data_IF_639298017494
#
_entry.id   IF_639298017494
#
_cell.length_a   1.000
_cell.length_b   1.000
_cell.length_c   1.000
_cell.angle_alpha   90.00
_cell.angle_beta   90.00
_cell.angle_gamma   90.00
#
_symmetry.space_group_name_H-M   'P 1'
#
loop_
_entity.id
_entity.type
_entity.pdbx_description
1 polymer ?
#
# COMPACT_ATOMS: atom_id res chain seq x y z
N UNK A 1 6.58 38.48 6.68
CA UNK A 1 5.45 38.23 8.27
C UNK A 1 5.76 37.25 8.90
N UNK A 2 5.92 37.11 10.29
CA UNK A 2 6.19 35.70 10.69
C UNK A 2 5.01 34.89 10.59
N UNK A 3 5.65 33.60 10.61
CA UNK A 3 4.41 32.31 10.71
C UNK A 3 4.30 32.46 11.95
N UNK A 4 2.85 31.86 12.39
CA UNK A 4 2.02 31.77 13.87
C UNK A 4 2.76 30.77 14.37
N UNK A 5 2.93 30.46 15.73
CA UNK A 5 3.29 28.87 16.47
C UNK A 5 1.56 28.32 15.53
N UNK A 6 0.71 28.93 15.60
CA UNK A 6 -0.52 28.20 15.48
C UNK A 6 -0.18 27.80 14.54
N UNK A 7 0.25 28.06 13.22
CA UNK A 7 0.20 27.72 11.61
C UNK A 7 1.28 26.92 11.73
N UNK A 8 2.65 26.71 12.67
CA UNK A 8 3.35 25.92 12.27
C UNK A 8 2.98 24.56 13.58
N UNK A 9 2.12 24.47 14.15
CA UNK A 9 1.29 23.71 15.27
C UNK A 9 0.63 22.70 14.18
N UNK A 10 0.22 23.62 13.25
CA UNK A 10 -1.30 23.00 12.39
C UNK A 10 -0.69 21.55 11.42
N UNK A 11 0.69 22.50 10.58
CA UNK A 11 1.24 22.05 9.91
C UNK A 11 1.85 20.41 10.21
N UNK A 12 2.52 20.77 11.87
CA UNK A 12 2.84 19.83 12.31
C UNK A 12 1.94 18.42 12.37
N UNK A 13 0.34 18.76 12.68
CA UNK A 13 -0.26 18.04 13.30
C UNK A 13 -1.04 17.11 11.82
N UNK A 14 -0.61 18.33 10.80
CA UNK A 14 -0.95 17.24 9.33
C UNK A 14 -0.19 16.22 9.12
N UNK A 15 1.18 16.74 9.47
CA UNK A 15 2.11 16.18 9.26
C UNK A 15 2.25 14.53 9.91
N UNK A 16 1.67 14.65 11.15
CA UNK A 16 1.44 13.46 11.93
C UNK A 16 0.65 12.10 11.51
N UNK A 17 -0.33 12.74 11.25
CA UNK A 17 -1.57 12.30 10.55
C UNK A 17 -1.61 11.52 9.36
N UNK A 18 -0.55 12.70 8.38
CA UNK A 18 0.03 12.10 7.04
C UNK A 18 1.01 10.95 7.12
N UNK A 19 1.58 10.72 8.24
CA UNK A 19 2.69 9.79 8.24
C UNK A 19 2.14 8.66 8.65
N UNK A 20 0.87 8.75 9.57
CA UNK A 20 0.00 8.05 10.30
C UNK A 20 -0.37 7.09 9.06
N UNK A 21 -1.22 7.77 8.03
CA UNK A 21 -1.78 7.10 6.89
C UNK A 21 -1.11 6.46 6.49
N UNK A 22 0.10 7.15 5.81
CA UNK A 22 1.16 6.21 4.93
C UNK A 22 1.46 5.17 5.49
N UNK A 23 2.09 4.60 6.79
CA UNK A 23 1.99 3.56 7.33
C UNK A 23 0.70 2.21 7.29
N UNK A 24 -0.36 2.63 7.53
CA UNK A 24 -1.61 2.43 7.47
C UNK A 24 -1.57 1.85 5.99
N UNK A 25 -1.52 2.28 4.99
CA UNK A 25 -1.75 1.68 3.81
C UNK A 25 -0.41 0.93 3.28
N UNK A 26 0.47 1.04 3.89
CA UNK A 26 2.02 0.41 3.57
C UNK A 26 1.63 -0.89 4.04
N UNK A 27 0.92 -0.86 5.06
CA UNK A 27 0.49 -2.67 6.18
C UNK A 27 -0.29 -2.86 5.35
N UNK A 28 -1.19 -2.30 4.90
CA UNK A 28 -2.40 -2.51 3.75
C UNK A 28 -2.19 -3.90 2.60
N UNK A 29 -1.15 -2.59 2.25
CA UNK A 29 -0.54 -3.01 1.30
C UNK A 29 -0.25 -4.41 0.96
N UNK A 30 0.47 -4.36 2.41
CA UNK A 30 1.43 -6.25 2.72
C UNK A 30 0.60 -7.32 3.01
N UNK A 31 -0.92 -6.63 3.74
CA UNK A 31 -1.64 -7.93 4.21
C UNK A 31 -2.30 -8.36 2.25
N UNK A 32 -2.50 -6.97 1.78
CA UNK A 32 -3.33 -7.58 0.65
C UNK A 32 -2.55 -8.27 -0.56
N UNK A 33 -0.72 -8.02 -0.43
CA UNK A 33 0.20 -8.83 -0.98
C UNK A 33 0.38 -10.27 -0.94
N UNK A 34 0.06 -10.41 0.73
CA UNK A 34 0.27 -12.05 1.25
C UNK A 34 -1.09 -12.45 0.73
N UNK A 35 -1.95 -12.15 1.02
CA UNK A 35 -3.30 -12.91 0.44
C UNK A 35 -3.34 -13.05 -1.05
N UNK A 36 -2.94 -12.16 -1.79
CA UNK A 36 -2.41 -12.49 -3.10
C UNK A 36 -1.20 -13.86 -3.59
N UNK A 37 -0.66 -13.66 -3.05
CA UNK A 37 0.32 -14.87 -2.60
C UNK A 37 -0.52 -16.20 -2.27
N UNK A 38 -1.34 -16.17 -1.30
CA UNK A 38 -2.06 -17.34 -0.65
C UNK A 38 -2.85 -17.65 -1.64
N UNK A 39 -3.75 -17.03 -2.51
CA UNK A 39 -4.22 -17.46 -3.20
C UNK A 39 -3.39 -18.56 -4.44
N UNK A 40 -2.35 -17.66 -5.16
CA UNK A 40 -1.74 -18.53 -5.96
C UNK A 40 -1.22 -19.97 -5.55
N UNK A 41 -0.90 -19.75 -4.17
CA UNK A 41 -0.46 -21.16 -3.94
C UNK A 41 -1.82 -22.20 -3.87
N UNK A 42 -2.48 -21.16 -3.34
CA UNK A 42 -3.82 -22.30 -3.90
C UNK A 42 -4.58 -22.71 -5.14
N UNK A 43 -4.12 -21.74 -5.81
CA UNK A 43 -4.24 -22.04 -7.14
C UNK A 43 -3.52 -23.26 -7.48
N UNK A 44 -2.35 -22.75 -7.48
CA UNK A 44 -0.81 -24.01 -7.84
C UNK A 44 -2.25 -25.20 -7.31
N UNK A 45 -1.96 -25.58 -6.39
CA UNK A 45 -2.85 -26.63 -5.35
C UNK A 45 -3.75 -27.34 -5.85
N UNK A 46 -4.61 -26.51 -6.11
CA UNK A 46 -6.16 -26.96 -7.01
C UNK A 46 -5.90 -27.25 -8.33
N UNK A 47 -5.19 -26.59 -8.88
CA UNK A 47 -4.30 -27.39 -10.18
C UNK A 47 -4.37 -28.90 -10.01
N UNK A 48 -3.17 -29.17 -9.61
CA UNK A 48 -3.00 -30.21 -9.25
C UNK A 48 -3.37 -31.71 -8.72
N UNK A 49 -4.66 -31.04 -7.92
CA UNK A 49 -6.05 -31.85 -7.66
C UNK A 49 -7.14 -31.79 -8.55
N UNK A 50 -7.08 -31.11 -9.70
CA UNK A 50 -7.90 -30.92 -10.68
C UNK A 50 -6.98 -32.44 -11.63
N UNK A 51 -5.86 -32.10 -11.97
CA UNK A 51 -5.38 -32.90 -12.77
C UNK A 51 -5.30 -34.22 -12.12
N UNK A 52 -5.39 -34.80 -10.62
CA UNK A 52 -5.33 -35.85 -10.14
C UNK A 52 -6.22 -36.74 -10.54
N UNK A 53 -7.65 -35.77 -10.15
CA UNK A 53 -9.05 -36.21 -10.02
C UNK A 53 -9.34 -36.55 -11.53
N UNK A 54 -8.95 -35.72 -12.41
CA UNK A 54 -8.75 -36.34 -14.03
C UNK A 54 -8.89 -37.34 -14.51
N UNK A 55 -7.43 -37.66 -13.86
CA UNK A 55 -7.26 -38.99 -14.06
C UNK A 55 -8.07 -40.16 -13.26
N UNK A 56 -8.28 -40.00 -12.10
CA UNK A 56 -9.52 -40.72 -11.65
C UNK A 56 -10.77 -40.80 -12.09
N UNK A 57 -11.33 -39.53 -12.65
CA UNK A 57 -12.17 -39.92 -13.72
C UNK A 57 -12.23 -40.55 -14.76
N UNK A 58 -11.17 -40.59 -15.64
CA UNK A 58 -10.85 -41.51 -16.51
C UNK A 58 -10.84 -42.57 -16.17
N UNK A 59 -10.01 -43.26 -15.22
CA UNK A 59 -10.25 -44.83 -14.80
C UNK A 59 -11.66 -44.70 -14.22
N UNK A 60 -12.73 -44.14 -14.26
CA UNK A 60 -13.88 -44.75 -13.45
C UNK A 60 -14.07 -44.73 -12.12
N UNK A 61 -13.19 -44.08 -11.70
CA UNK A 61 -12.94 -44.11 -9.71
C UNK A 61 -13.89 -43.15 -9.86
N UNK A 62 -13.99 -41.60 -9.85
CA UNK A 62 -14.55 -40.81 -9.30
C UNK A 62 -15.82 -40.02 -10.65
N UNK A 63 -16.67 -40.03 -9.84
CA UNK A 63 -17.50 -39.05 -10.90
C UNK A 63 -16.94 -37.70 -11.64
N UNK A 64 -17.42 -37.71 -12.75
CA UNK A 64 -17.21 -36.10 -13.34
C UNK A 64 -17.42 -34.66 -13.05
N UNK A 65 -18.56 -35.07 -11.32
CA UNK A 65 -19.32 -34.08 -10.60
C UNK A 65 -18.08 -33.22 -9.81
N UNK A 66 -17.33 -34.08 -9.77
CA UNK A 66 -15.84 -33.70 -8.90
C UNK A 66 -14.99 -32.82 -9.56
N UNK A 67 -14.81 -33.34 -11.03
CA UNK A 67 -13.84 -32.12 -11.70
C UNK A 67 -14.92 -30.98 -11.36
N UNK A 68 -15.98 -30.59 -11.69
CA UNK A 68 -16.81 -29.30 -12.07
C UNK A 68 -16.48 -28.78 -11.24
N UNK A 69 -16.67 -29.57 -9.47
CA UNK A 69 -16.20 -28.75 -8.39
C UNK A 69 -15.11 -27.80 -8.19
N UNK A 70 -14.15 -28.96 -8.42
CA UNK A 70 -12.38 -28.41 -8.51
C UNK A 70 -12.23 -27.41 -9.36
N UNK A 71 -13.04 -27.39 -10.60
CA UNK A 71 -12.89 -26.20 -11.91
C UNK A 71 -13.54 -24.95 -11.27
N UNK A 72 -14.82 -25.15 -10.47
CA UNK A 72 -15.55 -24.03 -10.32
C UNK A 72 -14.25 -23.50 -8.68
N UNK A 73 -14.00 -23.93 -8.02
CA UNK A 73 -12.91 -23.11 -6.72
C UNK A 73 -12.02 -22.91 -7.42
N UNK A 74 -11.27 -23.10 -8.52
CA UNK A 74 -10.15 -22.83 -9.41
C UNK A 74 -10.66 -21.33 -9.76
N UNK A 75 -11.94 -21.50 -9.98
CA UNK A 75 -12.47 -20.17 -10.75
C UNK A 75 -12.20 -18.81 -9.81
N UNK A 76 -13.13 -19.09 -8.87
CA UNK A 76 -13.49 -18.30 -7.81
C UNK A 76 -12.09 -17.81 -6.82
N UNK A 77 -11.04 -18.41 -7.23
CA UNK A 77 -9.94 -18.46 -6.69
C UNK A 77 -9.68 -17.32 -7.95
N UNK A 78 -9.11 -17.50 -8.56
CA UNK A 78 -8.81 -16.32 -9.98
C UNK A 78 -9.70 -14.96 -9.84
N UNK A 79 -10.71 -15.40 -8.98
CA UNK A 79 -11.02 -14.11 -9.54
C UNK A 79 -11.21 -13.72 -7.97
N UNK A 80 -10.69 -13.99 -7.57
CA UNK A 80 -10.31 -13.42 -5.73
C UNK A 80 -8.93 -12.78 -5.64
N UNK A 81 -8.22 -13.59 -7.04
CA UNK A 81 -6.43 -13.05 -6.98
C UNK A 81 -6.72 -11.62 -7.86
N UNK A 82 -7.85 -11.88 -8.90
CA UNK A 82 -8.22 -10.60 -9.55
C UNK A 82 -8.69 -9.24 -8.31
N UNK A 83 -9.64 -9.31 -8.17
CA UNK A 83 -9.79 -8.08 -6.99
C UNK A 83 -9.00 -8.17 -5.99
N UNK A 84 -8.27 -8.81 -5.61
CA UNK A 84 -7.20 -8.41 -4.31
C UNK A 84 -5.73 -7.97 -5.68
N UNK A 85 -6.11 -7.93 -6.57
CA UNK A 85 -4.76 -7.43 -7.16
C UNK A 85 -5.28 -5.88 -7.85
N UNK A 86 -6.43 -5.57 -7.84
CA UNK A 86 -7.23 -4.45 -8.27
C UNK A 86 -7.33 -3.60 -7.00
N UNK A 87 -7.16 -4.42 -5.71
CA UNK A 87 -7.23 -3.84 -4.44
C UNK A 87 -5.87 -2.89 -4.37
N UNK A 88 -4.73 -4.36 -4.43
CA UNK A 88 -3.46 -3.26 -4.31
C UNK A 88 -3.17 -2.68 -5.13
N UNK A 89 -3.73 -1.92 -6.56
CA UNK A 89 -3.46 -1.11 -7.34
C UNK A 89 -3.94 -0.07 -6.80
N UNK A 90 -5.27 0.14 -5.78
CA UNK A 90 -5.65 1.18 -5.64
C UNK A 90 -5.09 1.65 -4.29
N UNK A 91 -4.72 0.92 -3.50
CA UNK A 91 -3.52 0.86 -2.26
C UNK A 91 -2.38 1.86 -2.56
N UNK A 92 -1.82 1.40 -3.84
CA UNK A 92 -0.67 1.63 -4.38
C UNK A 92 -0.64 3.14 -4.71
N UNK A 93 -1.95 3.81 -5.50
CA UNK A 93 -1.87 4.90 -5.70
C UNK A 93 -2.69 5.78 -4.41
N UNK A 94 -3.26 5.11 -3.77
CA UNK A 94 -3.60 6.04 -2.33
C UNK A 94 -2.22 6.25 -1.80
N UNK A 95 -1.23 5.26 -1.61
CA UNK A 95 0.29 5.30 -0.98
C UNK A 95 0.74 6.31 -1.72
N UNK A 96 0.84 6.50 -2.85
CA UNK A 96 1.94 7.54 -3.72
C UNK A 96 1.41 9.08 -3.47
N UNK A 97 -0.22 9.10 -3.38
CA UNK A 97 -0.47 10.37 -3.15
C UNK A 97 -0.39 10.76 -1.87
N UNK A 98 -0.54 10.13 -0.59
CA UNK A 98 -0.35 10.10 0.15
C UNK A 98 1.25 10.67 0.80
N UNK A 99 2.27 9.95 0.26
CA UNK A 99 3.63 10.55 -0.04
C UNK A 99 3.97 11.87 -0.38
N UNK A 100 3.28 12.18 -1.20
CA UNK A 100 3.07 13.53 -2.06
C UNK A 100 2.70 14.57 -0.94
N UNK A 101 1.32 14.01 -0.61
CA UNK A 101 1.24 15.47 0.64
C UNK A 101 2.10 15.54 1.72
N UNK A 102 2.62 14.36 2.01
CA UNK A 102 3.70 14.35 3.07
C UNK A 102 5.05 14.71 2.55
N UNK A 103 5.42 15.00 1.63
CA UNK A 103 6.54 15.90 1.10
C UNK A 103 6.15 17.12 0.87
N UNK A 104 4.89 17.73 0.49
CA UNK A 104 4.40 19.00 0.41
C UNK A 104 4.29 19.48 1.95
N UNK A 105 3.11 18.76 2.73
CA UNK A 105 3.64 19.51 4.24
C UNK A 105 5.30 19.30 5.12
N UNK A 106 5.82 18.53 4.71
CA UNK A 106 7.22 18.41 5.30
C UNK A 106 8.18 19.97 4.45
N UNK A 107 7.95 20.12 3.28
CA UNK A 107 8.30 21.46 2.59
C UNK A 107 7.87 23.10 3.39
N UNK A 108 6.32 22.54 3.58
CA UNK A 108 5.78 23.96 3.97
C UNK A 108 6.10 24.23 5.42
N UNK A 109 6.88 23.11 6.31
CA UNK A 109 6.71 23.50 7.55
C UNK A 109 8.72 23.65 7.37
N UNK A 110 9.58 23.26 5.96
CA UNK A 110 10.83 23.72 5.99
C UNK A 110 10.33 25.04 5.89
N UNK A 111 10.11 25.68 5.31
CA UNK A 111 9.25 26.82 4.56
C UNK A 111 9.06 27.96 6.06
N UNK A 112 7.67 27.24 6.69
CA UNK A 112 7.94 28.08 7.96
C UNK A 112 9.23 28.19 8.83
N UNK A 113 9.89 27.11 8.85
CA UNK A 113 11.52 26.99 9.83
C UNK A 113 12.09 28.25 8.69
N UNK A 114 12.05 28.32 7.70
CA UNK A 114 12.92 29.34 7.72
C UNK A 114 12.47 30.67 7.33
N UNK A 115 11.34 30.80 7.05
CA UNK A 115 10.24 32.15 7.66
C UNK A 115 11.09 32.97 9.11
N UNK A 116 10.60 31.44 10.17
CA UNK A 116 10.76 32.24 11.58
C UNK A 116 12.90 32.42 11.93
N UNK A 117 13.58 31.45 11.30
CA UNK A 117 14.33 31.81 11.45
C UNK A 117 15.24 33.29 10.43
N UNK A 118 14.51 33.31 9.57
CA UNK A 118 14.85 34.85 8.35
C UNK A 118 14.69 35.68 9.53
N UNK A 119 13.04 35.97 9.99
CA UNK A 119 13.03 37.03 10.70
C UNK A 119 13.58 37.43 12.14
N UNK A 120 14.95 36.37 12.54
CA UNK A 120 15.55 36.28 13.33
C UNK A 120 17.19 36.30 13.59
N UNK A 121 17.57 35.45 12.68
CA UNK A 121 18.51 34.40 12.16
C UNK A 121 19.30 34.60 11.45
N UNK A 122 18.91 35.40 10.57
CA UNK A 122 19.96 35.62 9.07
C UNK A 122 21.35 35.59 9.61
N UNK A 123 21.76 35.69 10.89
CA UNK A 123 23.17 35.58 10.61
C UNK A 123 24.09 34.52 11.02
N UNK A 124 23.03 33.36 10.95
CA UNK A 124 23.19 31.94 11.04
C UNK A 124 23.56 32.00 9.35
N UNK A 125 22.90 32.14 9.06
CA UNK A 125 22.53 31.84 7.80
C UNK A 125 23.91 32.51 6.99
N UNK A 126 24.92 33.54 7.25
CA UNK A 126 25.72 34.13 7.15
C UNK A 126 26.98 33.63 7.08
N UNK A 127 26.95 32.99 8.37
CA UNK A 127 27.96 31.91 9.37
C UNK A 127 27.94 30.77 8.45
N UNK A 128 27.09 30.31 7.98
CA UNK A 128 26.82 28.71 6.98
C UNK A 128 27.77 28.76 5.95
N UNK A 129 27.30 30.13 5.30
CA UNK A 129 28.13 30.27 4.00
C UNK A 129 29.38 30.60 4.01
N UNK A 130 29.67 30.91 4.85
CA UNK A 130 31.04 31.50 4.81
C UNK A 130 32.04 29.96 5.46
N UNK A 131 31.11 28.70 5.39
CA UNK A 131 31.80 27.30 5.73
C UNK A 131 32.17 26.83 4.65
#
# INVERSE_FOLDING_TARGET
>A
MKASAYQTQVVIERLRLQQDQVTRLTRDIGEVRERISEAKTRQVKMNGMFEETEKQVQSGLISPSELKKISGEIEELKQREQRLTEEESQLSAELDAARVKLITLNKQLDELGQETAGAGGEKRTNKNDNK
#
